data_IF_605897223877
#
_entry.id   IF_605897223877
#
_cell.length_a   1.000
_cell.length_b   1.000
_cell.length_c   1.000
_cell.angle_alpha   90.00
_cell.angle_beta   90.00
_cell.angle_gamma   90.00
#
_symmetry.space_group_name_H-M   'P 1'
#
loop_
_entity.id
_entity.type
_entity.pdbx_description
1 polymer ?
#
# COMPACT_ATOMS: atom_id res chain seq x y z
N UNK A 1 2.69 11.58 -4.47
CA UNK A 1 3.07 10.80 -3.71
C UNK A 1 2.85 9.30 -4.03
N UNK A 2 3.65 8.51 -3.65
CA UNK A 2 3.45 7.36 -3.80
C UNK A 2 4.22 6.38 -2.88
N UNK A 3 3.77 5.43 -1.84
CA UNK A 3 4.03 4.60 -0.91
C UNK A 3 4.22 3.46 -1.29
N UNK A 4 5.27 2.27 -0.78
CA UNK A 4 5.73 0.90 -1.48
C UNK A 4 5.17 0.35 -0.17
N UNK A 5 4.30 -0.95 0.23
CA UNK A 5 4.83 -1.63 1.69
C UNK A 5 5.58 -2.42 1.56
N UNK A 6 6.44 -1.97 2.58
CA UNK A 6 7.77 -3.03 2.75
C UNK A 6 7.82 -4.48 2.14
N UNK A 7 6.23 -4.91 2.03
CA UNK A 7 6.07 -6.73 2.08
C UNK A 7 6.01 -6.80 0.36
N UNK A 8 6.06 -8.44 -0.25
CA UNK A 8 5.74 -8.76 -1.17
C UNK A 8 4.80 -9.60 -0.59
N UNK A 9 4.06 -10.22 -1.49
CA UNK A 9 3.41 -11.20 -1.05
C UNK A 9 2.89 -12.10 -2.67
N UNK A 10 2.94 -13.84 -2.17
CA UNK A 10 2.69 -14.78 -3.32
C UNK A 10 1.72 -14.34 -4.31
N UNK A 11 1.65 -14.34 -5.22
CA UNK A 11 0.62 -14.26 -6.58
C UNK A 11 -0.24 -14.64 -6.35
N UNK A 12 -0.45 -16.22 -5.78
CA UNK A 12 -1.49 -16.96 -5.11
C UNK A 12 -2.76 -16.30 -4.23
N UNK A 13 -2.01 -15.47 -3.53
CA UNK A 13 -3.08 -14.66 -3.04
C UNK A 13 -3.14 -13.23 -3.08
N UNK A 14 -3.61 -12.78 -4.76
CA UNK A 14 -3.74 -11.83 -5.56
C UNK A 14 -5.10 -11.42 -5.14
N UNK A 15 -6.15 -12.53 -5.28
CA UNK A 15 -7.72 -12.68 -4.86
C UNK A 15 -8.28 -11.87 -3.29
N UNK A 16 -7.09 -12.78 -2.53
CA UNK A 16 -7.33 -12.08 -1.22
C UNK A 16 -7.01 -10.72 -0.98
N UNK A 17 -5.90 -10.24 -1.42
CA UNK A 17 -5.70 -8.60 -1.43
C UNK A 17 -5.95 -8.00 -2.22
N UNK A 18 -6.70 -8.31 -3.30
CA UNK A 18 -7.60 -7.41 -4.12
C UNK A 18 -8.71 -6.82 -3.39
N UNK A 19 -9.13 -7.73 -3.00
CA UNK A 19 -10.46 -7.85 -1.68
C UNK A 19 -10.43 -6.71 -0.77
N UNK A 20 -9.11 -6.95 0.36
CA UNK A 20 -8.54 -6.13 1.32
C UNK A 20 -8.65 -5.01 0.95
N UNK A 21 -8.04 -4.61 -0.27
CA UNK A 21 -7.55 -3.44 -1.35
C UNK A 21 -9.05 -2.97 -1.56
N UNK A 22 -9.59 -3.57 -2.37
CA UNK A 22 -11.21 -2.79 -2.72
C UNK A 22 -11.88 -2.11 -1.82
N UNK A 23 -11.96 -3.40 -0.01
CA UNK A 23 -12.68 -2.73 1.02
C UNK A 23 -12.01 -1.43 1.32
N UNK A 24 -10.58 -1.03 1.81
CA UNK A 24 -9.84 0.03 1.64
C UNK A 24 -10.66 1.07 0.79
N UNK A 25 -10.12 0.95 -0.81
CA UNK A 25 -10.94 2.26 -1.40
C UNK A 25 -12.08 2.49 -1.53
N UNK A 26 -12.99 1.51 -0.89
CA UNK A 26 -14.52 1.70 -0.96
C UNK A 26 -14.78 2.86 0.27
N UNK A 27 -14.39 2.38 1.61
CA UNK A 27 -14.57 2.90 2.53
C UNK A 27 -14.18 4.20 2.94
N UNK A 28 -12.75 4.50 2.09
CA UNK A 28 -11.74 5.78 2.76
C UNK A 28 -11.54 6.30 0.89
N UNK A 29 -11.41 7.59 1.21
CA UNK A 29 -10.99 8.43 0.30
C UNK A 29 -9.69 8.33 -0.48
N UNK A 30 -8.79 8.32 1.17
CA UNK A 30 -7.45 8.17 0.31
C UNK A 30 -6.42 7.15 1.51
N UNK A 31 -5.62 6.62 1.07
CA UNK A 31 -4.97 6.65 -0.07
C UNK A 31 -6.08 5.56 -1.52
N UNK A 32 -5.38 5.79 -2.47
CA UNK A 32 -5.66 5.07 -3.43
C UNK A 32 -4.87 3.19 -3.63
N UNK A 33 -5.32 2.20 -2.90
CA UNK A 33 -4.42 1.48 -2.69
C UNK A 33 -4.80 0.59 -3.56
N UNK A 34 -3.65 -0.10 -4.89
CA UNK A 34 -3.76 -1.13 -5.67
C UNK A 34 -2.01 -2.04 -5.51
N UNK A 35 -2.02 -3.20 -6.23
CA UNK A 35 -1.19 -3.99 -6.32
C UNK A 35 -1.11 -4.02 -7.58
N UNK A 36 0.87 -4.73 -8.11
CA UNK A 36 1.51 -4.58 -9.27
C UNK A 36 2.23 -6.31 -8.81
N UNK A 37 2.65 -6.95 -10.18
CA UNK A 37 3.24 -7.85 -10.22
C UNK A 37 5.13 -7.22 -10.38
N UNK A 38 5.41 -7.70 -9.48
CA UNK A 38 7.46 -7.59 -9.94
C UNK A 38 7.88 -8.56 -9.45
N UNK A 39 8.70 -9.36 -10.18
CA UNK A 39 9.70 -10.21 -10.20
C UNK A 39 8.90 -11.68 -9.48
N UNK A 40 7.70 -11.97 -9.89
CA UNK A 40 6.66 -13.33 -9.94
C UNK A 40 6.27 -12.95 -8.07
N UNK A 41 6.41 -11.56 -7.83
CA UNK A 41 5.39 -11.37 -6.75
C UNK A 41 4.41 -10.02 -6.65
N UNK A 42 3.96 -10.19 -5.59
CA UNK A 42 2.99 -9.04 -5.30
C UNK A 42 3.35 -7.43 -4.49
N UNK A 43 4.00 -6.87 -5.26
CA UNK A 43 3.98 -5.64 -4.94
C UNK A 43 3.16 -4.48 -4.27
N UNK A 44 2.40 -4.36 -3.29
CA UNK A 44 1.35 -3.50 -2.98
C UNK A 44 2.12 -1.86 -2.86
N UNK A 45 0.92 -1.13 -2.92
CA UNK A 45 1.07 0.32 -3.38
C UNK A 45 -0.08 1.59 -2.74
N UNK A 46 0.11 2.90 -1.91
CA UNK A 46 -0.45 3.66 -1.65
C UNK A 46 -0.23 4.33 -2.41
N UNK A 47 -1.19 5.72 -3.27
CA UNK A 47 -0.89 6.59 -3.80
C UNK A 47 -2.21 7.65 -3.62
N UNK A 48 -1.43 8.57 -3.44
CA UNK A 48 -2.36 9.73 -3.05
C UNK A 48 -2.08 11.38 -4.18
N UNK A 49 -2.76 11.44 -5.21
CA UNK A 49 -2.20 12.66 -6.38
C UNK A 49 -3.53 13.38 -6.30
N UNK A 50 -3.15 14.86 -6.43
CA UNK A 50 -4.13 16.21 -6.21
C UNK A 50 -3.54 16.52 -7.81
N UNK A 51 -4.48 17.04 -8.19
CA UNK A 51 -4.25 18.05 -8.84
C UNK A 51 -3.98 19.70 -8.74
N UNK A 52 -2.76 20.04 -9.37
CA UNK A 52 -1.94 21.38 -9.37
C UNK A 52 -1.97 22.59 -10.41
N UNK A 53 -2.61 21.65 -11.60
CA UNK A 53 -2.65 22.70 -12.46
C UNK A 53 -3.34 24.69 -12.27
N UNK A 54 -4.03 24.51 -11.29
CA UNK A 54 -4.77 26.13 -10.64
C UNK A 54 -3.10 26.86 -10.00
N UNK A 55 -2.61 26.02 -9.50
CA UNK A 55 -1.20 26.41 -9.00
C UNK A 55 -1.66 25.85 -7.50
N UNK A 56 -0.61 26.11 -6.19
CA UNK A 56 -1.04 25.48 -5.14
C UNK A 56 0.10 26.51 -4.19
N UNK A 57 -0.26 26.47 -3.09
CA UNK A 57 0.53 27.20 -1.64
C UNK A 57 1.97 26.15 -1.11
N UNK A 58 2.70 26.83 -0.30
CA UNK A 58 3.52 25.76 0.32
C UNK A 58 2.62 25.02 1.39
N UNK A 59 1.62 25.64 2.02
CA UNK A 59 1.10 25.09 2.95
C UNK A 59 0.01 23.62 2.35
N UNK A 60 -0.53 23.63 1.19
CA UNK A 60 -1.50 23.27 0.27
C UNK A 60 -0.47 22.33 -0.22
N UNK A 61 0.56 22.68 -0.52
CA UNK A 61 1.92 21.05 -0.63
C UNK A 61 2.48 20.24 0.56
N UNK A 62 2.17 21.38 1.30
CA UNK A 62 2.94 20.21 3.19
C UNK A 62 1.42 19.58 3.47
N UNK A 63 0.20 19.98 3.09
CA UNK A 63 -1.60 19.06 3.44
C UNK A 63 -1.14 18.18 2.61
N UNK A 64 -1.01 17.97 1.06
CA UNK A 64 -1.02 16.59 0.93
C UNK A 64 -0.38 15.88 0.98
N UNK A 65 1.05 16.22 1.36
CA UNK A 65 2.31 15.31 1.75
C UNK A 65 1.83 14.77 3.04
N UNK A 66 0.87 15.43 4.22
CA UNK A 66 1.05 15.20 5.48
C UNK A 66 0.10 14.01 5.40
N UNK A 67 -1.01 14.38 4.45
CA UNK A 67 -2.21 13.83 4.18
C UNK A 67 -2.01 12.41 4.03
N UNK A 68 -0.82 12.50 2.48
CA UNK A 68 -0.57 11.13 2.26
C UNK A 68 0.05 10.43 2.90
N UNK A 69 1.21 10.89 3.46
CA UNK A 69 1.66 10.16 4.27
C UNK A 69 1.49 9.22 5.98
N UNK A 70 0.47 10.07 5.98
CA UNK A 70 -0.63 9.57 7.33
C UNK A 70 -1.30 8.34 6.88
N UNK A 71 -1.96 8.52 6.10
CA UNK A 71 -3.17 7.40 5.25
C UNK A 71 -2.54 6.37 4.29
N UNK A 72 -0.97 6.84 4.17
CA UNK A 72 -0.54 5.30 3.74
C UNK A 72 -0.46 4.60 4.38
N UNK A 73 0.74 5.08 5.79
CA UNK A 73 0.75 4.38 6.75
C UNK A 73 -0.73 3.86 7.35
N UNK A 74 -1.48 4.32 7.59
CA UNK A 74 -2.86 3.59 7.95
C UNK A 74 -3.13 2.46 7.18
N UNK A 75 -2.97 2.62 5.85
CA UNK A 75 -3.39 1.53 5.21
C UNK A 75 -2.35 0.24 4.68
N UNK A 76 -1.18 0.68 5.27
CA UNK A 76 -0.19 -0.48 5.49
C UNK A 76 -0.22 -1.61 6.98
N UNK A 77 -0.73 -0.37 7.79
CA UNK A 77 -0.81 -0.92 8.77
C UNK A 77 -2.11 -1.74 9.18
N UNK A 78 -3.25 -1.41 8.48
CA UNK A 78 -4.56 -2.21 8.59
C UNK A 78 -4.31 -3.76 7.62
N UNK A 79 -3.21 -3.30 6.54
CA UNK A 79 -3.35 -4.69 5.48
C UNK A 79 -2.16 -5.51 6.65
N UNK A 80 -1.43 -5.23 7.38
CA UNK A 80 -0.67 -5.64 8.67
C UNK A 80 -1.36 -6.42 9.61
N UNK A 81 -2.55 -6.17 9.78
CA UNK A 81 -3.71 -6.94 10.43
C UNK A 81 -4.31 -7.55 10.08
N UNK A 82 -5.07 -7.73 8.44
CA UNK A 82 -5.52 -8.52 7.89
C UNK A 82 -5.14 -9.25 7.22
N UNK A 83 -4.31 -9.29 6.56
CA UNK A 83 -3.27 -10.26 5.40
C UNK A 83 -2.66 -11.17 6.45
N UNK A 84 -2.52 -12.44 6.17
CA UNK A 84 -1.92 -13.60 6.66
C UNK A 84 -0.55 -13.11 6.44
N UNK A 85 0.36 -13.47 7.64
CA UNK A 85 2.17 -13.70 7.48
C UNK A 85 2.10 -14.69 6.92
N UNK A 86 3.47 -14.14 5.77
CA UNK A 86 3.85 -15.43 4.92
C UNK A 86 4.59 -16.45 6.27
N UNK A 87 4.27 -17.89 5.46
CA UNK A 87 5.18 -18.79 6.51
C UNK A 87 6.54 -18.35 6.67
N UNK A 88 7.65 -18.35 7.56
CA UNK A 88 9.06 -18.48 7.92
C UNK A 88 9.59 -19.24 6.49
N UNK A 89 11.12 -18.38 6.52
CA UNK A 89 11.39 -19.04 4.99
C UNK A 89 12.19 -20.93 5.77
N UNK A 90 12.11 -21.47 4.85
CA UNK A 90 12.24 -23.18 5.83
C UNK A 90 13.77 -23.24 5.96
N UNK A 91 14.07 -23.10 7.21
CA UNK A 91 15.37 -23.24 8.04
C UNK A 91 16.22 -23.84 7.20
N UNK A 92 17.17 -23.25 6.31
CA UNK A 92 18.26 -23.69 5.78
C UNK A 92 19.69 -24.31 6.47
N UNK A 93 19.77 -25.87 6.77
CA UNK A 93 20.44 -26.36 7.71
C UNK A 93 22.22 -25.49 7.70
N UNK A 94 22.64 -25.17 8.56
CA UNK A 94 23.72 -25.02 9.14
C UNK A 94 24.89 -26.17 8.35
N UNK A 95 25.17 -26.20 7.21
CA UNK A 95 26.06 -27.17 6.97
C UNK A 95 27.39 -27.17 7.39
#
# INVERSE_FOLDING_TARGET
MRGRWHRQLPLDQRAAVGLALNDWNRERIWPKAYVREEEGLLALYSEVSADFEPGATEDQLAQVLACGLGTGVQLFAALESTLPTAPPAPDIPDN
#
